data_IF_737471232095
#
_entry.id   IF_737471232095
#
_cell.length_a   1.000
_cell.length_b   1.000
_cell.length_c   1.000
_cell.angle_alpha   90.00
_cell.angle_beta   90.00
_cell.angle_gamma   90.00
#
_symmetry.space_group_name_H-M   'P 1'
#
loop_
_entity.id
_entity.type
_entity.pdbx_description
1 polymer ?
#
# COMPACT_ATOMS: atom_id res chain seq x y z
N UNK A 1 11.31 -22.79 9.74
CA UNK A 1 10.92 -22.04 8.70
C UNK A 1 10.03 -20.98 8.96
N UNK A 2 8.98 -21.41 10.12
CA UNK A 2 7.41 -20.49 9.60
C UNK A 2 8.42 -18.98 10.60
N UNK A 3 8.75 -18.85 11.67
CA UNK A 3 9.67 -18.11 11.94
C UNK A 3 10.32 -17.22 10.87
N UNK A 4 10.99 -17.69 10.25
CA UNK A 4 12.13 -16.75 8.93
C UNK A 4 11.01 -16.53 7.65
N UNK A 5 10.12 -17.07 7.58
CA UNK A 5 9.15 -16.84 6.53
C UNK A 5 7.79 -15.33 7.48
N UNK A 6 7.80 -15.86 8.66
CA UNK A 6 6.65 -14.50 9.24
C UNK A 6 7.46 -13.45 9.43
N UNK A 7 9.30 -13.55 9.43
CA UNK A 7 9.82 -12.35 9.58
C UNK A 7 10.53 -11.46 7.99
N UNK A 8 10.54 -12.43 7.44
CA UNK A 8 10.78 -11.63 5.91
C UNK A 8 9.35 -11.51 5.72
N UNK A 9 8.21 -11.87 5.71
CA UNK A 9 6.76 -10.97 5.70
C UNK A 9 6.65 -9.79 6.11
N UNK A 10 7.21 -9.67 7.28
CA UNK A 10 6.61 -8.41 8.00
C UNK A 10 7.63 -6.98 7.58
N UNK A 11 8.83 -7.39 7.50
CA UNK A 11 10.22 -7.18 7.00
C UNK A 11 9.73 -6.19 5.88
N UNK A 12 9.43 -7.04 4.76
CA UNK A 12 9.21 -6.65 3.22
C UNK A 12 7.75 -5.75 3.71
N UNK A 13 6.84 -6.17 4.30
CA UNK A 13 5.70 -5.75 4.50
C UNK A 13 5.47 -3.84 4.99
N UNK A 14 6.79 -3.53 5.70
CA UNK A 14 6.96 -2.90 6.50
C UNK A 14 7.85 -1.97 5.40
N UNK A 15 8.61 -2.46 5.14
CA UNK A 15 9.50 -1.63 3.88
C UNK A 15 8.27 -0.98 2.51
N UNK A 16 7.19 -2.02 2.59
CA UNK A 16 6.48 -1.47 0.99
C UNK A 16 5.83 -0.69 1.85
N UNK A 17 5.57 -0.91 3.41
CA UNK A 17 4.60 0.51 3.66
C UNK A 17 5.12 2.01 3.80
N UNK A 18 6.22 1.50 3.80
CA UNK A 18 6.65 3.05 3.96
C UNK A 18 7.35 3.83 2.90
N UNK A 19 7.77 2.85 1.76
CA UNK A 19 8.12 3.32 0.76
C UNK A 19 6.82 3.91 -0.30
N UNK A 20 5.89 3.08 0.02
CA UNK A 20 4.53 3.86 -0.69
C UNK A 20 4.38 4.89 -0.54
N UNK A 21 4.12 5.17 1.15
CA UNK A 21 4.12 6.30 1.95
C UNK A 21 5.19 7.74 1.29
N UNK A 22 6.15 7.29 1.13
CA UNK A 22 7.26 8.69 1.16
C UNK A 22 7.12 8.76 -0.83
N UNK A 23 6.59 7.40 -1.65
CA UNK A 23 6.42 8.03 -2.88
C UNK A 23 5.38 8.74 -3.54
N UNK A 24 4.06 8.57 -2.40
CA UNK A 24 2.93 9.37 -2.53
C UNK A 24 3.05 10.94 -2.14
N UNK A 25 4.13 11.08 -1.31
CA UNK A 25 4.79 12.51 -0.90
C UNK A 25 5.89 12.87 -1.71
N UNK A 26 5.94 13.37 -2.95
CA UNK A 26 6.95 14.20 -3.33
C UNK A 26 7.48 15.45 -2.28
N UNK A 27 8.49 15.98 -2.48
CA UNK A 27 8.52 17.46 -1.66
C UNK A 27 7.71 18.54 -2.04
N UNK A 28 7.36 18.62 -3.52
CA UNK A 28 6.34 19.47 -4.12
C UNK A 28 5.17 19.32 -3.98
N UNK A 29 4.56 18.47 -3.41
CA UNK A 29 3.22 18.12 -3.46
C UNK A 29 2.66 19.23 -2.43
N UNK A 30 1.26 19.26 -3.34
CA UNK A 30 0.71 20.18 -2.29
C UNK A 30 -0.20 19.86 -0.65
N UNK A 31 0.29 21.07 0.12
CA UNK A 31 0.16 20.46 2.00
C UNK A 31 -1.22 21.19 2.35
N UNK A 32 -1.77 21.61 1.59
CA UNK A 32 -2.98 22.55 1.38
C UNK A 32 -4.37 22.69 0.75
N UNK A 33 -5.47 22.26 0.85
CA UNK A 33 -6.37 22.54 -0.31
C UNK A 33 -7.55 23.39 -0.15
N UNK A 34 -7.97 24.29 -1.14
CA UNK A 34 -9.07 25.18 -0.57
C UNK A 34 -10.48 25.01 -1.27
N UNK A 35 -11.42 24.65 -0.50
CA UNK A 35 -13.03 24.25 -1.19
C UNK A 35 -13.85 25.14 -1.00
N UNK A 36 -15.02 25.15 -1.21
CA UNK A 36 -16.44 25.92 -1.66
C UNK A 36 -15.86 27.72 -2.06
N UNK A 37 -14.95 27.35 -2.90
CA UNK A 37 -14.88 28.29 -3.72
C UNK A 37 -15.88 28.75 -4.79
N UNK A 38 -16.54 29.98 -4.88
CA UNK A 38 -17.44 30.16 -5.83
C UNK A 38 -16.94 30.43 -6.98
N UNK A 39 -17.74 30.61 -8.54
CA UNK A 39 -17.38 30.75 -9.77
C UNK A 39 -16.61 32.32 -9.77
N UNK A 40 -16.95 33.05 -9.26
CA UNK A 40 -16.71 34.55 -9.09
C UNK A 40 -15.35 34.60 -7.97
N UNK A 41 -15.20 33.74 -7.79
CA UNK A 41 -13.78 34.36 -6.44
C UNK A 41 -12.64 33.65 -7.25
N UNK A 42 -12.58 32.84 -7.88
CA UNK A 42 -11.47 31.78 -8.71
C UNK A 42 -10.71 32.66 -9.14
N UNK A 43 -10.88 33.99 -10.08
CA UNK A 43 -9.52 34.61 -10.25
C UNK A 43 -9.43 35.55 -8.93
N UNK A 44 -10.19 35.62 -8.26
CA UNK A 44 -9.40 36.31 -6.99
C UNK A 44 -8.44 35.90 -6.11
N UNK A 45 -8.78 34.45 -5.94
CA UNK A 45 -8.39 33.00 -5.03
C UNK A 45 -7.08 32.78 -6.13
N UNK A 46 -7.21 32.77 -7.82
CA UNK A 46 -5.71 32.91 -7.85
C UNK A 46 -4.69 33.59 -8.47
N UNK A 47 -5.10 35.28 -8.13
CA UNK A 47 -4.56 36.52 -8.37
C UNK A 47 -3.60 36.67 -6.81
N UNK A 48 -4.28 35.91 -5.52
CA UNK A 48 -4.41 35.75 -4.54
C UNK A 48 -2.73 34.86 -4.11
N UNK A 49 -2.76 33.94 -4.56
CA UNK A 49 -2.04 32.66 -4.86
C UNK A 49 -1.05 33.10 -5.27
N UNK A 50 -0.94 33.79 -6.95
CA UNK A 50 0.27 34.15 -7.55
C UNK A 50 0.72 35.64 -6.97
N UNK A 51 0.26 36.17 -6.11
CA UNK A 51 0.85 37.09 -5.59
C UNK A 51 1.80 36.85 -4.13
N UNK A 52 1.44 35.74 -3.74
CA UNK A 52 2.36 35.24 -2.70
C UNK A 52 3.31 33.73 -2.92
N UNK A 53 3.24 34.55 -4.66
CA UNK A 53 3.97 33.39 -5.29
C UNK A 53 4.50 31.96 -4.62
N UNK A 54 2.44 31.54 -4.03
CA UNK A 54 2.14 30.35 -4.20
C UNK A 54 2.26 29.36 -5.36
N UNK A 55 2.75 27.99 -5.83
CA UNK A 55 2.53 27.01 -6.80
C UNK A 55 1.34 26.72 -6.65
N UNK A 56 0.09 27.72 -7.40
CA UNK A 56 -1.48 26.32 -7.27
C UNK A 56 -1.26 25.27 -8.27
N UNK A 57 -1.99 24.52 -7.79
CA UNK A 57 -2.19 23.29 -8.63
C UNK A 57 -3.64 23.87 -10.00
N UNK A 58 -4.07 23.07 -10.81
CA UNK A 58 -5.51 22.98 -11.11
C UNK A 58 -6.54 23.24 -10.34
N UNK A 59 -7.36 24.15 -10.52
CA UNK A 59 -8.47 24.69 -10.52
C UNK A 59 -9.70 23.42 -11.07
N UNK A 60 -10.28 22.87 -9.64
CA UNK A 60 -11.14 21.95 -10.24
C UNK A 60 -12.54 22.75 -9.91
N UNK A 61 -13.62 21.99 -10.95
CA UNK A 61 -15.13 22.71 -10.27
C UNK A 61 -15.68 21.34 -9.84
N UNK A 62 -16.30 21.44 -9.23
CA UNK A 62 -17.21 20.22 -8.61
C UNK A 62 -18.44 21.12 -8.55
N UNK A 63 -19.51 19.81 -8.88
CA UNK A 63 -20.73 19.31 -8.96
C UNK A 63 -21.07 18.74 -8.47
N UNK A 64 -22.54 18.83 -7.41
CA UNK A 64 -22.31 17.35 -7.01
C UNK A 64 -24.24 16.70 -7.42
N UNK A 65 -24.31 15.74 -7.63
CA UNK A 65 -25.54 14.98 -8.34
C UNK A 65 -25.60 13.59 -7.98
N UNK A 66 -26.60 12.92 -7.79
CA UNK A 66 -26.58 11.63 -8.19
C UNK A 66 -26.81 10.92 -9.24
N UNK A 67 -26.42 9.69 -9.33
CA UNK A 67 -26.41 8.67 -10.32
C UNK A 67 -27.73 8.16 -10.15
N UNK A 68 -28.71 8.40 -10.48
CA UNK A 68 -30.05 8.11 -11.24
C UNK A 68 -30.63 6.96 -11.68
N UNK A 69 -30.09 6.63 -13.13
CA UNK A 69 -30.93 6.03 -13.93
C UNK A 69 -29.32 5.46 -14.36
N UNK A 70 -29.39 4.00 -15.38
CA UNK A 70 -28.19 3.56 -15.78
C UNK A 70 -28.78 2.61 -16.82
N UNK A 71 -28.59 3.02 -18.49
CA UNK A 71 -29.38 2.84 -19.42
C UNK A 71 -30.88 2.49 -19.43
N UNK A 72 -31.76 3.89 -18.39
CA UNK A 72 -32.97 3.79 -17.93
C UNK A 72 -33.80 3.40 -17.19
N UNK A 73 -32.74 2.54 -16.46
CA UNK A 73 -32.87 1.77 -15.09
C UNK A 73 -32.59 2.83 -13.83
N UNK A 74 -33.41 2.56 -13.14
CA UNK A 74 -33.38 2.78 -11.81
C UNK A 74 -32.10 2.67 -11.13
N UNK A 75 -30.84 2.99 -10.75
CA UNK A 75 -29.61 3.08 -10.49
C UNK A 75 -29.94 2.16 -9.02
N UNK A 76 -30.47 2.56 -8.19
CA UNK A 76 -30.86 1.42 -6.78
C UNK A 76 -31.63 0.29 -6.88
N UNK A 77 -32.59 0.09 -8.46
CA UNK A 77 -32.62 -1.21 -8.90
C UNK A 77 -32.09 -1.95 -9.37
N UNK A 78 -31.00 -1.74 -9.91
CA UNK A 78 -30.01 -2.21 -10.42
C UNK A 78 -28.69 -2.88 -9.95
N UNK A 79 -28.50 -1.83 -8.78
CA UNK A 79 -27.87 -2.24 -7.71
C UNK A 79 -27.89 -1.63 -6.82
N UNK A 80 -28.29 -2.92 -5.83
CA UNK A 80 -28.56 -3.03 -4.09
C UNK A 80 -27.32 -2.67 -2.90
N UNK A 81 -28.02 -2.05 -1.52
CA UNK A 81 -27.07 -1.72 -0.91
C UNK A 81 -26.00 -2.47 -0.59
N UNK A 82 -25.96 -3.68 -0.51
CA UNK A 82 -25.18 -4.14 -0.26
C UNK A 82 -24.49 -4.67 -1.36
N UNK A 83 -24.33 -4.79 -2.56
CA UNK A 83 -23.60 -4.69 -3.52
C UNK A 83 -22.36 -3.81 -3.62
N UNK A 84 -21.38 -4.15 -4.46
CA UNK A 84 -20.21 -3.75 -4.74
C UNK A 84 -20.68 -2.17 -5.49
N UNK A 85 -20.41 -0.91 -4.68
CA UNK A 85 -20.72 0.03 -5.61
C UNK A 85 -22.11 0.59 -5.20
N UNK A 86 -22.88 0.39 -4.06
CA UNK A 86 -23.89 0.26 -3.33
C UNK A 86 -23.81 1.99 -2.83
N UNK A 87 -22.77 1.67 -2.50
CA UNK A 87 -22.38 3.23 -1.82
C UNK A 87 -22.64 4.59 -2.90
N UNK A 88 -22.06 4.19 -3.65
CA UNK A 88 -22.11 5.39 -4.92
C UNK A 88 -23.20 5.98 -5.21
N UNK A 89 -24.17 4.97 -5.51
CA UNK A 89 -25.47 4.87 -6.33
C UNK A 89 -26.30 5.64 -4.91
N UNK A 90 -26.31 5.57 -3.77
CA UNK A 90 -26.86 6.18 -2.84
C UNK A 90 -26.49 7.49 -1.84
N UNK A 91 -25.38 7.98 -2.28
CA UNK A 91 -24.73 8.96 -2.01
C UNK A 91 -24.61 9.92 -3.54
N UNK A 92 -24.65 11.13 -2.61
CA UNK A 92 -23.66 12.46 -3.67
C UNK A 92 -22.98 12.20 -4.40
N UNK A 93 -22.62 12.17 -5.89
CA UNK A 93 -21.46 11.93 -6.19
C UNK A 93 -20.71 13.66 -6.81
N UNK A 94 -19.46 13.66 -6.47
CA UNK A 94 -18.87 14.95 -6.98
C UNK A 94 -18.58 14.90 -8.49
N UNK A 95 -18.79 15.41 -9.30
CA UNK A 95 -18.64 15.24 -10.73
C UNK A 95 -17.63 17.04 -11.05
N UNK A 96 -17.07 16.22 -11.90
CA UNK A 96 -16.03 17.64 -12.56
C UNK A 96 -16.33 17.67 -14.01
N UNK A 97 -15.41 18.77 -14.60
CA UNK A 97 -15.30 18.86 -16.30
C UNK A 97 -13.96 19.33 -16.72
N UNK A 98 -13.16 18.28 -17.46
CA UNK A 98 -12.05 18.85 -18.05
C UNK A 98 -11.96 19.27 -19.30
N UNK A 99 -10.70 19.61 -19.79
CA UNK A 99 -10.60 19.56 -20.95
C UNK A 99 -9.15 18.68 -21.34
N UNK A 100 -8.40 18.41 -20.65
CA UNK A 100 -7.22 17.45 -20.91
C UNK A 100 -7.88 16.45 -19.87
N UNK A 101 -6.81 15.20 -19.96
CA UNK A 101 -6.93 14.50 -19.30
C UNK A 101 -5.99 14.20 -18.03
N UNK A 102 -6.24 14.41 -16.67
CA UNK A 102 -5.40 14.36 -16.05
C UNK A 102 -4.25 13.42 -15.68
N UNK A 103 -2.91 14.01 -15.84
CA UNK A 103 -1.63 13.12 -15.40
C UNK A 103 -1.61 11.25 -14.97
N UNK A 104 -2.24 11.31 -14.06
CA UNK A 104 -2.42 10.42 -12.80
C UNK A 104 -3.46 9.50 -13.00
N UNK A 105 -4.62 9.71 -14.39
CA UNK A 105 -5.39 9.41 -14.60
C UNK A 105 -5.29 8.10 -16.41
N UNK A 106 -4.50 7.27 -16.20
CA UNK A 106 -4.13 7.05 -17.42
C UNK A 106 -5.47 6.17 -17.94
N UNK A 107 -5.58 6.33 -19.29
CA UNK A 107 -6.93 5.84 -20.08
C UNK A 107 -6.64 4.24 -20.05
N UNK A 108 -7.64 3.51 -19.84
CA UNK A 108 -7.45 2.03 -19.90
C UNK A 108 -8.61 1.41 -20.95
N UNK A 109 -9.54 2.72 -21.57
CA UNK A 109 -10.32 2.12 -22.52
C UNK A 109 -11.15 3.28 -23.71
N UNK A 110 -11.84 2.96 -24.30
CA UNK A 110 -12.45 4.20 -24.96
C UNK A 110 -10.92 5.44 -25.64
N UNK A 111 -12.30 6.58 -25.86
CA UNK A 111 -11.16 7.86 -26.43
C UNK A 111 -11.05 9.28 -25.64
N UNK A 112 -10.41 9.77 -25.50
CA UNK A 112 -10.21 11.11 -24.83
C UNK A 112 -9.98 12.15 -25.99
N UNK A 113 -10.33 13.61 -25.97
CA UNK A 113 -11.58 13.66 -24.55
C UNK A 113 -12.90 13.25 -24.96
N UNK A 114 -13.72 13.79 -23.99
CA UNK A 114 -15.29 13.33 -24.26
C UNK A 114 -15.91 14.54 -24.74
N UNK A 115 -16.91 14.17 -26.25
CA UNK A 115 -17.79 15.25 -26.41
C UNK A 115 -18.84 15.87 -26.06
N UNK A 116 -19.62 16.58 -26.00
CA UNK A 116 -20.85 16.80 -25.70
C UNK A 116 -21.62 15.77 -25.77
N UNK A 117 -22.02 15.92 -23.84
CA UNK A 117 -23.14 14.46 -24.39
C UNK A 117 -22.32 13.41 -23.75
N UNK A 118 -21.21 13.27 -23.40
CA UNK A 118 -19.87 11.67 -23.55
C UNK A 118 -19.70 12.29 -21.80
N UNK A 119 -19.45 11.35 -21.51
CA UNK A 119 -18.61 11.27 -20.20
C UNK A 119 -17.48 9.78 -20.06
N UNK A 120 -16.29 10.81 -19.29
CA UNK A 120 -15.27 9.77 -18.98
C UNK A 120 -15.16 8.79 -17.61
N UNK A 121 -15.23 7.64 -17.12
CA UNK A 121 -15.58 6.82 -15.82
C UNK A 121 -14.58 6.34 -15.55
N UNK A 122 -14.38 6.81 -13.68
CA UNK A 122 -13.56 5.76 -13.36
C UNK A 122 -14.09 3.92 -13.35
N UNK A 123 -12.52 3.18 -14.14
CA UNK A 123 -12.97 1.75 -14.26
C UNK A 123 -13.43 0.97 -13.30
N UNK A 124 -12.48 1.25 -12.58
CA UNK A 124 -13.18 0.44 -11.12
C UNK A 124 -14.69 1.09 -11.00
N UNK A 125 -15.46 1.84 -10.42
CA UNK A 125 -16.46 1.95 -10.12
C UNK A 125 -17.61 1.88 -11.34
N UNK A 126 -16.79 1.72 -12.83
CA UNK A 126 -17.52 1.22 -13.77
C UNK A 126 -17.29 -0.44 -13.49
N UNK A 127 -16.91 -0.99 -13.03
CA UNK A 127 -17.04 -2.98 -12.56
C UNK A 127 -17.36 -3.02 -11.83
N UNK A 128 -17.90 -2.09 -10.95
CA UNK A 128 -19.00 -2.50 -9.79
C UNK A 128 -20.13 -1.87 -10.05
N UNK A 129 -20.22 -1.21 -10.93
CA UNK A 129 -21.99 -0.83 -11.27
C UNK A 129 -22.43 -1.51 -12.28
N UNK A 130 -21.26 -2.23 -12.98
CA UNK A 130 -21.64 -2.98 -14.21
C UNK A 130 -21.66 -2.16 -15.90
N UNK A 131 -21.17 -1.28 -15.48
CA UNK A 131 -21.18 -0.14 -16.69
C UNK A 131 -20.11 -0.42 -17.65
N UNK A 132 -20.47 -0.45 -18.99
CA UNK A 132 -19.43 -0.92 -19.83
C UNK A 132 -19.62 0.67 -21.19
N UNK A 133 -18.43 0.87 -21.58
CA UNK A 133 -18.24 1.24 -22.97
C UNK A 133 -19.80 1.64 -23.73
N UNK A 134 -20.23 2.73 -23.46
CA UNK A 134 -21.36 2.90 -24.77
C UNK A 134 -23.08 3.18 -23.86
N UNK A 135 -22.72 2.66 -22.17
CA UNK A 135 -23.83 3.00 -21.69
C UNK A 135 -24.57 4.32 -21.39
N UNK A 136 -25.46 4.72 -21.05
CA UNK A 136 -26.21 5.68 -21.00
C UNK A 136 -26.46 6.25 -19.63
N UNK A 137 -25.80 7.08 -18.97
CA UNK A 137 -25.87 7.42 -17.46
C UNK A 137 -26.88 8.54 -17.34
N UNK A 138 -28.01 8.73 -16.60
CA UNK A 138 -28.55 10.11 -15.80
C UNK A 138 -28.22 10.57 -14.41
N UNK A 139 -27.74 11.39 -14.43
CA UNK A 139 -27.73 12.24 -13.24
C UNK A 139 -28.47 12.92 -13.16
N UNK A 140 -28.85 13.11 -11.89
CA UNK A 140 -29.99 14.10 -11.23
C UNK A 140 -29.38 15.08 -10.43
N UNK A 141 -29.43 16.17 -10.86
CA UNK A 141 -28.82 17.69 -9.64
C UNK A 141 -30.18 18.22 -8.89
N UNK A 142 -29.60 19.15 -8.19
CA UNK A 142 -31.02 20.16 -7.57
C UNK A 142 -31.59 20.89 -8.29
N UNK A 143 -31.22 21.33 -9.38
CA UNK A 143 -32.01 22.15 -10.65
C UNK A 143 -32.65 20.94 -11.75
N UNK A 144 -31.56 20.69 -12.32
CA UNK A 144 -32.09 19.55 -13.70
C UNK A 144 -31.31 18.26 -13.24
N UNK A 145 -32.24 17.35 -14.07
CA UNK A 145 -31.40 16.14 -14.45
C UNK A 145 -30.68 15.95 -15.89
N UNK A 146 -29.38 15.23 -16.03
CA UNK A 146 -28.82 15.47 -17.34
C UNK A 146 -28.44 13.87 -17.96
N UNK A 147 -28.05 13.37 -19.05
CA UNK A 147 -27.76 12.14 -19.23
C UNK A 147 -26.23 12.38 -20.00
N UNK A 148 -25.60 10.90 -20.06
CA UNK A 148 -24.30 11.10 -20.48
C UNK A 148 -23.94 9.56 -20.93
N UNK A 149 -23.31 9.76 -21.91
CA UNK A 149 -23.01 8.50 -22.42
C UNK A 149 -21.33 7.95 -22.14
N UNK A 150 -21.06 7.00 -22.09
CA UNK A 150 -19.82 6.80 -21.89
C UNK A 150 -18.72 6.03 -22.50
N UNK A 151 -17.82 6.90 -22.80
CA UNK A 151 -17.05 6.93 -23.85
C UNK A 151 -15.31 6.58 -23.94
N UNK A 152 -15.01 6.53 -22.68
CA UNK A 152 -13.74 6.17 -22.05
C UNK A 152 -13.56 5.67 -20.43
N UNK A 153 -12.98 5.13 -20.25
CA UNK A 153 -12.32 4.54 -18.64
C UNK A 153 -11.20 4.94 -18.53
N UNK A 154 -10.97 5.18 -17.18
CA UNK A 154 -9.44 5.90 -16.79
C UNK A 154 -9.31 4.82 -15.59
N UNK A 155 -8.10 4.22 -15.34
CA UNK A 155 -7.32 3.95 -13.88
C UNK A 155 -7.23 5.24 -12.98
N UNK A 156 -8.13 5.23 -12.02
CA UNK A 156 -8.01 6.54 -11.25
C UNK A 156 -6.88 5.76 -9.61
N UNK A 157 -6.07 6.34 -9.44
CA UNK A 157 -5.60 5.95 -7.92
C UNK A 157 -6.03 6.92 -6.98
N UNK A 158 -7.20 6.26 -6.32
CA UNK A 158 -7.68 6.69 -5.23
C UNK A 158 -6.84 6.77 -3.46
N UNK A 159 -5.54 6.09 -3.95
CA UNK A 159 -4.86 6.48 -2.64
C UNK A 159 -3.87 8.15 -2.98
N UNK A 160 -3.84 8.39 -4.25
CA UNK A 160 -3.30 9.33 -4.54
C UNK A 160 -3.54 10.69 -3.61
N UNK A 161 -2.97 11.64 -3.07
CA UNK A 161 -3.31 12.71 -3.04
C UNK A 161 -3.64 14.08 -3.80
N UNK A 162 -4.08 13.55 -4.82
CA UNK A 162 -4.55 14.46 -6.06
C UNK A 162 -6.13 14.12 -6.08
N UNK A 163 -6.79 15.49 -6.47
CA UNK A 163 -7.95 15.49 -6.83
C UNK A 163 -8.69 14.66 -7.64
N UNK A 164 -9.28 13.17 -7.18
CA UNK A 164 -9.96 12.40 -8.33
C UNK A 164 -11.00 12.36 -8.40
N UNK A 165 -11.57 11.69 -9.71
CA UNK A 165 -13.36 11.89 -9.56
C UNK A 165 -13.39 10.09 -10.29
N UNK A 166 -14.79 10.13 -10.29
CA UNK A 166 -15.40 8.98 -11.31
C UNK A 166 -15.66 9.78 -12.48
N UNK A 167 -16.38 10.76 -12.34
CA UNK A 167 -16.93 11.47 -13.68
C UNK A 167 -16.16 12.56 -14.35
N UNK A 168 -15.72 12.53 -15.31
CA UNK A 168 -14.94 13.61 -16.22
C UNK A 168 -15.40 14.26 -17.47
N UNK A 169 -16.47 15.35 -17.33
CA UNK A 169 -17.05 16.08 -18.22
C UNK A 169 -16.51 16.63 -19.25
N UNK A 170 -16.91 16.89 -20.54
CA UNK A 170 -16.18 17.89 -21.10
C UNK A 170 -17.07 19.25 -20.77
N UNK A 171 -15.83 20.49 -20.74
CA UNK A 171 -16.05 21.98 -20.77
C UNK A 171 -17.65 22.15 -21.22
N UNK A 172 -18.56 22.88 -20.70
CA UNK A 172 -19.27 23.25 -20.96
C UNK A 172 -20.62 22.20 -20.70
N UNK A 173 -20.65 21.13 -20.44
CA UNK A 173 -21.71 19.96 -20.18
C UNK A 173 -22.28 20.02 -18.49
N UNK A 174 -21.41 20.98 -17.85
CA UNK A 174 -22.11 21.03 -16.75
C UNK A 174 -22.89 22.54 -16.54
N UNK A 175 -23.03 23.05 -17.25
CA UNK A 175 -22.91 24.41 -17.50
C UNK A 175 -24.72 24.49 -16.92
N UNK A 176 -25.51 25.83 -16.24
CA UNK A 176 -26.66 25.84 -15.27
C UNK A 176 -27.00 24.82 -14.10
N UNK A 177 -25.94 24.04 -13.67
CA UNK A 177 -25.96 23.73 -12.47
C UNK A 177 -24.89 24.21 -11.06
N UNK A 178 -25.48 24.10 -10.41
CA UNK A 178 -24.39 24.94 -9.43
C UNK A 178 -23.06 24.41 -8.99
N UNK A 179 -22.13 25.26 -9.06
CA UNK A 179 -20.74 24.78 -9.04
C UNK A 179 -20.16 25.32 -7.77
N UNK A 180 -19.23 24.62 -7.37
CA UNK A 180 -18.18 24.86 -6.60
C UNK A 180 -16.61 24.23 -7.30
N UNK A 181 -15.74 25.15 -6.57
CA UNK A 181 -14.72 25.06 -7.13
C UNK A 181 -13.30 24.16 -6.13
N UNK A 182 -12.55 23.71 -6.46
CA UNK A 182 -11.29 23.47 -5.58
C UNK A 182 -10.08 23.70 -6.07
N UNK A 183 -9.24 23.67 -5.35
CA UNK A 183 -7.71 23.77 -5.91
C UNK A 183 -6.72 23.33 -4.36
N UNK A 184 -5.87 23.43 -4.88
CA UNK A 184 -4.63 22.85 -3.76
C UNK A 184 -3.57 23.88 -3.88
N UNK A 185 -2.36 23.91 -3.46
CA UNK A 185 -1.48 24.40 -3.08
C UNK A 185 -0.45 23.98 -2.04
N UNK A 186 1.10 24.40 -2.25
CA UNK A 186 1.62 24.48 -1.02
C UNK A 186 2.26 25.55 -0.59
N UNK A 187 2.53 25.44 0.91
CA UNK A 187 2.82 26.37 1.40
C UNK A 187 3.83 26.19 2.46
N UNK A 188 4.94 26.08 3.16
CA UNK A 188 5.78 26.30 4.11
C UNK A 188 6.15 27.01 5.32
N UNK A 189 5.30 28.17 5.01
CA UNK A 189 5.56 29.29 5.94
C UNK A 189 5.04 29.25 7.20
N UNK A 190 4.72 30.16 7.76
CA UNK A 190 4.60 30.59 9.25
C UNK A 190 3.23 30.89 9.94
N UNK A 191 2.18 30.68 8.59
CA UNK A 191 0.96 31.07 8.97
C UNK A 191 0.24 32.65 8.43
N UNK A 192 1.02 33.33 8.20
CA UNK A 192 0.79 34.65 7.81
C UNK A 192 -0.15 34.87 6.76
N UNK A 193 0.37 33.97 5.60
CA UNK A 193 -0.40 34.05 4.28
C UNK A 193 -1.61 33.50 4.35
N UNK A 194 -1.88 32.10 5.10
CA UNK A 194 -2.89 31.20 5.59
C UNK A 194 -4.18 32.60 6.01
N UNK A 195 -3.57 33.10 7.27
CA UNK A 195 -4.11 34.31 8.17
C UNK A 195 -5.01 35.19 6.87
N UNK A 196 -4.24 35.87 5.94
CA UNK A 196 -4.47 36.37 5.11
C UNK A 196 -5.50 36.49 4.24
N UNK A 197 -5.62 34.97 3.71
CA UNK A 197 -6.35 34.07 3.02
C UNK A 197 -7.51 34.03 3.68
N UNK A 198 -7.76 33.81 4.75
CA UNK A 198 -9.13 33.38 5.45
C UNK A 198 -9.70 34.60 5.79
N UNK A 199 -8.67 35.99 5.89
CA UNK A 199 -9.64 37.42 5.80
C UNK A 199 -10.28 37.42 4.58
N UNK A 200 -9.37 37.69 3.92
CA UNK A 200 -9.64 37.81 2.39
C UNK A 200 -11.31 37.02 2.20
N UNK A 201 -10.75 35.61 2.22
CA UNK A 201 -12.17 34.88 1.84
C UNK A 201 -12.75 33.98 3.24
N UNK A 202 -13.26 34.72 3.41
CA UNK A 202 -13.87 34.18 4.92
C UNK A 202 -15.10 32.66 4.40
N UNK A 203 -15.58 32.74 3.26
CA UNK A 203 -16.13 31.34 2.96
C UNK A 203 -15.85 30.47 2.29
N UNK A 204 -14.21 30.20 2.47
CA UNK A 204 -13.40 29.26 1.42
C UNK A 204 -13.12 28.41 2.82
N UNK A 205 -13.35 26.82 2.57
CA UNK A 205 -12.67 25.87 3.72
C UNK A 205 -11.36 25.86 2.90
N UNK A 206 -10.29 25.91 4.20
CA UNK A 206 -8.89 25.82 4.26
C UNK A 206 -8.94 24.39 4.85
N UNK A 207 -8.63 23.30 4.11
CA UNK A 207 -8.01 22.19 4.81
C UNK A 207 -6.33 21.89 4.71
N UNK A 208 -6.10 21.58 5.97
CA UNK A 208 -4.59 21.26 6.24
C UNK A 208 -4.04 19.92 5.75
N UNK A 209 -4.05 19.26 5.18
CA UNK A 209 -3.47 18.23 4.72
C UNK A 209 -2.48 18.13 4.98
N UNK A 210 -1.14 18.72 5.02
CA UNK A 210 0.25 18.53 5.65
C UNK A 210 0.06 17.81 7.39
N UNK A 211 -1.01 18.34 8.10
CA UNK A 211 -1.10 18.32 9.65
C UNK A 211 -1.80 16.69 9.47
N UNK A 212 -2.80 16.60 8.41
CA UNK A 212 -2.83 15.51 8.65
C UNK A 212 -2.21 14.63 7.89
N UNK A 213 -1.73 14.45 7.15
CA UNK A 213 -0.09 13.91 6.48
C UNK A 213 0.17 13.02 7.68
N UNK A 214 1.24 13.81 8.93
CA UNK A 214 1.71 14.18 9.78
C UNK A 214 0.87 13.15 10.86
N UNK A 215 -0.06 13.62 11.03
CA UNK A 215 -0.91 12.41 11.53
C UNK A 215 -0.99 10.84 11.14
N UNK A 216 -1.29 10.62 10.00
CA UNK A 216 -0.86 9.51 8.96
C UNK A 216 0.51 8.69 9.26
N UNK A 217 1.27 9.96 9.25
CA UNK A 217 2.40 9.73 9.11
C UNK A 217 3.30 9.16 10.31
N UNK A 218 2.88 9.63 11.79
CA UNK A 218 2.95 8.89 13.14
C UNK A 218 2.06 7.66 13.36
N UNK A 219 1.06 7.46 13.24
CA UNK A 219 0.26 6.33 13.19
C UNK A 219 1.17 5.34 12.20
N UNK A 220 1.44 5.64 10.85
CA UNK A 220 2.28 4.21 10.28
C UNK A 220 4.03 4.30 10.88
N UNK A 221 4.46 5.20 11.35
CA UNK A 221 5.53 4.94 12.28
C UNK A 221 4.78 4.24 14.01
N UNK A 222 4.14 4.72 14.18
CA UNK A 222 3.71 3.54 15.44
C UNK A 222 3.04 1.92 15.08
N UNK A 223 2.62 1.80 14.16
CA UNK A 223 2.52 0.14 13.12
C UNK A 223 3.88 -0.26 12.65
N UNK A 224 4.65 0.72 12.51
CA UNK A 224 6.54 -0.12 12.30
C UNK A 224 7.18 -0.17 12.87
N UNK A 225 6.72 0.28 14.37
CA UNK A 225 7.10 -0.04 15.67
C UNK A 225 6.53 -1.14 16.63
N UNK A 226 5.24 -1.45 16.12
CA UNK A 226 4.56 -2.63 16.77
C UNK A 226 5.08 -3.80 15.84
N UNK A 227 5.23 -3.68 14.93
CA UNK A 227 5.60 -4.60 13.65
C UNK A 227 7.20 -4.82 13.92
N UNK A 228 7.77 -4.19 14.78
CA UNK A 228 9.37 -4.44 14.78
C UNK A 228 9.42 -5.23 15.94
N UNK A 229 8.37 -5.00 17.28
CA UNK A 229 8.59 -5.90 18.57
C UNK A 229 7.96 -6.97 17.96
N UNK A 230 6.71 -7.27 17.17
CA UNK A 230 6.47 -8.53 16.72
C UNK A 230 7.32 -9.32 16.03
N UNK A 231 8.49 -8.80 15.14
CA UNK A 231 9.48 -9.43 14.66
C UNK A 231 10.76 -9.61 15.28
N UNK A 232 10.76 -8.78 16.59
CA UNK A 232 11.86 -9.18 17.71
C UNK A 232 10.90 -10.32 18.55
N UNK A 233 9.84 -10.55 18.77
CA UNK A 233 9.30 -11.37 19.64
C UNK A 233 9.23 -12.90 18.54
N UNK A 234 8.76 -12.64 17.27
CA UNK A 234 9.41 -13.98 16.06
C UNK A 234 10.36 -14.50 16.32
N UNK A 235 11.52 -13.71 16.22
CA UNK A 235 12.77 -14.15 15.88
C UNK A 235 13.39 -14.28 17.50
N UNK A 236 12.99 -14.11 18.55
CA UNK A 236 13.43 -14.69 19.95
C UNK A 236 12.75 -16.38 19.92
N UNK A 237 11.09 -15.96 19.83
CA UNK A 237 10.58 -17.79 19.92
C UNK A 237 10.83 -18.44 18.35
N UNK A 238 11.59 -18.17 17.40
CA UNK A 238 12.28 -18.54 16.88
C UNK A 238 13.40 -19.18 17.30
N UNK A 239 14.10 -18.54 17.55
CA UNK A 239 15.78 -19.04 17.93
C UNK A 239 15.66 -20.27 19.59
N UNK A 240 14.32 -19.81 20.40
CA UNK A 240 14.29 -20.67 21.48
C UNK A 240 13.56 -22.17 20.71
N UNK A 241 12.63 -22.08 20.10
CA UNK A 241 12.08 -23.15 19.38
C UNK A 241 13.66 -23.80 18.73
N UNK A 242 14.67 -23.28 17.76
CA UNK A 242 15.75 -23.54 17.12
C UNK A 242 16.53 -24.86 18.09
N UNK A 243 16.63 -23.94 19.22
CA UNK A 243 17.22 -24.16 20.39
C UNK A 243 16.91 -25.70 20.81
N UNK A 244 15.93 -25.52 20.78
CA UNK A 244 14.72 -26.76 21.63
C UNK A 244 14.93 -27.95 21.09
N UNK A 245 14.51 -27.73 19.33
CA UNK A 245 14.51 -28.36 18.27
C UNK A 245 16.38 -29.09 18.17
N UNK A 246 17.40 -28.50 18.52
CA UNK A 246 18.85 -28.38 18.03
C UNK A 246 19.11 -29.52 19.07
N UNK A 247 18.89 -29.24 19.99
CA UNK A 247 18.51 -30.05 21.49
C UNK A 247 18.54 -31.54 21.19
N UNK A 248 16.85 -31.52 20.80
CA UNK A 248 16.33 -32.74 20.79
C UNK A 248 17.36 -33.77 19.71
N UNK A 249 17.62 -32.93 18.56
CA UNK A 249 18.07 -33.19 18.33
C UNK A 249 19.82 -34.76 18.42
N UNK A 250 20.40 -33.70 18.68
CA UNK A 250 21.87 -33.74 19.36
C UNK A 250 21.33 -35.32 20.37
N UNK A 251 20.88 -34.75 20.91
CA UNK A 251 20.13 -35.91 21.90
C UNK A 251 19.97 -37.15 21.17
N UNK A 252 19.63 -37.32 20.02
CA UNK A 252 19.17 -38.43 19.55
C UNK A 252 20.53 -38.76 18.50
N UNK A 253 21.16 -37.58 18.23
CA UNK A 253 22.48 -38.06 17.74
C UNK A 253 23.99 -38.43 18.60
N UNK A 254 23.84 -38.57 19.67
CA UNK A 254 24.92 -38.28 20.25
C UNK A 254 24.89 -39.79 20.84
N UNK A 255 23.95 -40.78 20.00
CA UNK A 255 24.39 -41.85 19.73
C UNK A 255 25.33 -42.68 18.42
N UNK A 256 24.26 -41.70 17.71
CA UNK A 256 25.43 -41.76 16.25
C UNK A 256 26.60 -41.32 16.44
N UNK A 257 26.79 -40.35 17.29
CA UNK A 257 28.31 -39.63 17.53
C UNK A 257 29.38 -40.65 18.09
N UNK A 258 28.72 -41.48 18.98
CA UNK A 258 29.86 -42.26 20.18
C UNK A 258 29.84 -43.40 18.85
N UNK A 259 29.01 -44.24 18.07
CA UNK A 259 29.16 -45.02 17.30
C UNK A 259 30.67 -44.50 16.44
N UNK A 260 30.38 -43.48 15.33
CA UNK A 260 31.12 -42.90 14.48
C UNK A 260 32.78 -42.83 15.33
N UNK A 261 32.68 -42.61 16.48
CA UNK A 261 34.05 -42.07 17.30
C UNK A 261 34.47 -43.45 17.51
N UNK A 262 33.62 -44.43 17.75
CA UNK A 262 34.28 -45.76 18.51
C UNK A 262 34.88 -46.64 16.79
N UNK A 263 34.38 -46.02 15.52
CA UNK A 263 35.06 -46.60 14.32
C UNK A 263 36.27 -45.92 13.89
N UNK A 264 36.89 -44.84 14.25
CA UNK A 264 38.00 -44.51 14.45
C UNK A 264 37.66 -42.55 13.93
N UNK A 265 36.82 -42.41 13.46
CA UNK A 265 36.40 -40.75 13.21
C UNK A 265 36.94 -39.76 13.94
N UNK A 266 37.65 -38.91 13.28
CA UNK A 266 38.16 -38.11 13.72
C UNK A 266 37.32 -36.98 14.35
N UNK A 267 37.48 -35.93 15.36
CA UNK A 267 36.63 -34.98 15.62
C UNK A 267 36.78 -33.97 14.52
N UNK A 268 37.80 -33.83 13.70
CA UNK A 268 37.36 -32.79 12.85
C UNK A 268 36.31 -32.99 11.46
N UNK A 269 36.27 -34.38 11.40
CA UNK A 269 35.62 -35.18 10.19
C UNK A 269 33.93 -34.53 10.77
N UNK A 270 33.61 -35.07 12.02
CA UNK A 270 32.33 -35.15 12.91
C UNK A 270 31.80 -33.58 12.78
N UNK A 271 33.19 -32.30 13.25
CA UNK A 271 32.67 -31.08 13.05
C UNK A 271 32.25 -30.47 11.72
N UNK A 272 32.89 -31.03 10.77
CA UNK A 272 32.28 -31.23 9.20
C UNK A 272 31.48 -31.41 8.82
N UNK A 273 30.92 -32.63 9.13
CA UNK A 273 29.55 -33.62 9.16
C UNK A 273 28.73 -32.74 9.67
N UNK A 274 28.98 -32.14 11.05
CA UNK A 274 27.67 -31.57 11.33
C UNK A 274 27.41 -30.25 11.11
N UNK A 275 28.35 -29.53 10.93
CA UNK A 275 28.73 -28.12 9.72
C UNK A 275 27.74 -28.05 8.72
N UNK A 276 28.30 -29.34 7.71
CA UNK A 276 27.15 -29.44 6.72
C UNK A 276 26.03 -30.14 6.70
N UNK A 277 25.66 -30.55 7.38
CA UNK A 277 24.54 -31.33 7.51
C UNK A 277 23.22 -29.74 8.16
N UNK A 278 24.03 -29.39 9.10
CA UNK A 278 22.73 -27.90 9.68
C UNK A 278 23.27 -26.64 8.46
N UNK A 279 24.23 -27.02 7.81
CA UNK A 279 24.18 -25.62 6.72
C UNK A 279 23.24 -26.30 5.90
N UNK A 280 22.88 -27.15 5.35
CA UNK A 280 21.95 -28.24 4.44
C UNK A 280 21.08 -27.43 4.98
N UNK A 281 20.43 -27.98 6.06
CA UNK A 281 18.88 -27.78 7.03
C UNK A 281 18.48 -26.26 6.76
N UNK A 282 19.49 -25.57 6.96
CA UNK A 282 19.03 -24.32 7.32
C UNK A 282 19.10 -23.24 5.62
N UNK A 283 19.87 -23.95 4.81
CA UNK A 283 19.65 -23.88 3.42
C UNK A 283 18.20 -24.23 2.93
N UNK A 284 17.97 -25.39 3.16
CA UNK A 284 16.44 -25.87 2.96
C UNK A 284 15.25 -25.14 3.20
N UNK A 285 15.63 -24.75 4.73
CA UNK A 285 14.66 -24.55 5.33
C UNK A 285 14.42 -22.93 5.27
N UNK A 286 15.55 -21.84 4.77
CA UNK A 286 15.72 -20.87 4.19
C UNK A 286 14.88 -20.15 2.86
N UNK A 287 15.20 -21.95 2.07
CA UNK A 287 14.31 -21.70 0.37
C UNK A 287 12.67 -21.62 0.76
N UNK A 288 12.81 -22.66 1.88
CA UNK A 288 10.69 -22.80 1.96
C UNK A 288 10.49 -21.63 2.45
N UNK A 289 11.16 -21.23 2.97
CA UNK A 289 10.76 -19.28 3.87
C UNK A 289 10.67 -18.18 3.12
N UNK A 290 11.32 -18.54 2.03
CA UNK A 290 11.46 -17.53 1.07
C UNK A 290 10.04 -17.56 0.07
N UNK A 291 9.72 -19.12 -0.22
CA UNK A 291 8.82 -19.60 -1.30
C UNK A 291 7.69 -19.20 -0.47
N UNK A 292 7.24 -19.38 1.05
CA UNK A 292 6.26 -19.10 1.65
C UNK A 292 6.08 -17.52 1.74
N UNK A 293 7.05 -16.90 2.19
CA UNK A 293 6.84 -15.41 1.96
C UNK A 293 6.55 -14.79 0.77
N UNK A 294 6.98 -14.93 -0.29
CA UNK A 294 6.85 -14.85 -2.07
C UNK A 294 5.18 -14.95 -2.12
N UNK A 295 4.63 -16.29 -1.43
CA UNK A 295 3.89 -16.47 -1.83
C UNK A 295 2.81 -15.78 -0.83
N UNK A 296 3.07 -15.27 0.42
CA UNK A 296 2.04 -14.41 1.13
C UNK A 296 1.74 -13.23 0.60
N UNK A 297 2.90 -12.66 0.31
CA UNK A 297 3.16 -11.50 -0.10
C UNK A 297 2.27 -10.80 -1.93
N UNK A 298 2.64 -12.03 -2.48
CA UNK A 298 1.77 -11.80 -3.61
C UNK A 298 0.50 -12.20 -3.15
N UNK A 299 -0.10 -12.93 -2.48
CA UNK A 299 -1.88 -12.84 -2.16
C UNK A 299 -1.88 -11.61 -1.36
N UNK A 300 -1.03 -11.24 -0.20
CA UNK A 300 -1.43 -10.08 0.61
C UNK A 300 -1.41 -8.84 -0.33
N UNK A 301 -0.66 -8.46 -1.63
CA UNK A 301 -0.47 -7.25 -2.19
C UNK A 301 -1.63 -7.60 -3.41
N UNK A 302 -1.94 -8.77 -4.09
CA UNK A 302 -3.02 -8.36 -5.17
C UNK A 302 -4.33 -8.76 -4.90
N UNK A 303 -4.94 -9.39 -3.70
CA UNK A 303 -6.12 -9.81 -3.14
C UNK A 303 -6.41 -8.55 -2.18
N UNK A 304 -5.35 -8.28 -1.33
CA UNK A 304 -5.95 -7.34 0.00
C UNK A 304 -5.70 -5.81 0.01
N UNK A 305 -4.35 -5.59 -0.68
CA UNK A 305 -4.24 -4.62 -1.13
C UNK A 305 -4.51 -3.90 -2.86
N UNK A 306 -4.27 -4.35 -3.22
CA UNK A 306 -4.49 -4.36 -4.86
C UNK A 306 -3.21 -3.63 -5.43
N UNK A 307 -2.21 -4.06 -5.03
CA UNK A 307 -1.12 -3.68 -4.94
C UNK A 307 -0.51 -4.94 -6.47
N UNK A 308 0.18 -4.13 -7.70
CA UNK A 308 1.02 -5.05 -8.59
C UNK A 308 1.88 -5.88 -7.48
N UNK A 309 1.88 -6.79 -7.69
CA UNK A 309 2.78 -8.03 -7.60
C UNK A 309 4.80 -7.27 -8.15
N UNK A 310 5.43 -7.37 -6.88
CA UNK A 310 6.87 -6.81 -7.32
C UNK A 310 7.57 -8.16 -6.48
N UNK A 311 8.30 -8.97 -7.53
CA UNK A 311 9.00 -9.81 -6.50
C UNK A 311 9.85 -9.12 -5.83
N UNK A 312 10.97 -9.92 -4.66
CA UNK A 312 11.75 -9.29 -4.32
C UNK A 312 12.96 -10.12 -3.80
N UNK A 313 13.83 -9.80 -4.90
CA UNK A 313 14.99 -11.13 -5.15
C UNK A 313 15.73 -11.29 -3.88
N UNK A 314 15.79 -9.74 -2.92
CA UNK A 314 16.75 -10.23 -1.45
C UNK A 314 16.14 -11.15 -0.99
N UNK A 315 14.82 -11.52 -0.59
CA UNK A 315 14.46 -12.71 -0.07
C UNK A 315 14.68 -14.31 -0.44
N UNK A 316 15.01 -14.25 -1.67
CA UNK A 316 16.07 -15.40 -2.44
C UNK A 316 16.89 -15.51 -2.11
N UNK A 317 18.04 -14.51 -1.89
CA UNK A 317 19.45 -14.56 -1.72
C UNK A 317 19.45 -14.26 -0.38
N UNK A 318 19.13 -13.66 0.94
CA UNK A 318 19.48 -13.26 1.82
C UNK A 318 18.74 -14.18 2.86
N UNK A 319 17.58 -14.64 2.75
CA UNK A 319 17.09 -15.99 3.54
C UNK A 319 17.54 -17.01 3.84
N UNK A 320 17.79 -17.76 2.60
CA UNK A 320 18.54 -19.36 2.52
C UNK A 320 20.32 -18.82 3.15
N UNK A 321 21.11 -18.02 2.85
CA UNK A 321 22.68 -17.66 3.46
C UNK A 321 22.04 -17.24 5.07
N UNK A 322 21.24 -16.21 5.63
CA UNK A 322 21.09 -16.04 6.55
C UNK A 322 20.88 -17.37 7.94
N UNK A 323 20.01 -18.13 7.19
CA UNK A 323 19.16 -19.58 7.78
C UNK A 323 20.46 -20.64 7.96
N UNK A 324 20.84 -20.71 6.99
CA UNK A 324 22.03 -21.56 6.82
C UNK A 324 22.94 -21.06 7.53
N UNK A 325 23.53 -19.88 7.86
CA UNK A 325 24.12 -19.82 8.97
C UNK A 325 23.97 -19.45 10.41
N UNK A 326 22.79 -19.39 10.13
CA UNK A 326 22.54 -19.47 11.90
C UNK A 326 22.47 -20.40 12.32
N UNK A 327 22.08 -21.78 11.73
CA UNK A 327 21.76 -23.07 12.27
C UNK A 327 23.11 -23.28 11.94
N UNK A 328 24.51 -23.20 10.81
CA UNK A 328 25.69 -24.01 11.10
C UNK A 328 26.14 -23.68 12.11
N UNK A 329 26.50 -22.03 12.84
CA UNK A 329 26.83 -21.42 14.08
C UNK A 329 25.88 -22.06 15.26
N UNK A 330 25.05 -22.47 15.50
CA UNK A 330 24.34 -23.06 16.59
C UNK A 330 24.53 -24.36 16.68
N UNK A 331 24.21 -24.95 15.49
CA UNK A 331 24.55 -26.49 15.52
C UNK A 331 26.41 -26.89 15.58
N UNK A 332 27.23 -26.01 15.39
CA UNK A 332 28.60 -25.97 15.06
C UNK A 332 29.42 -25.87 17.27
N UNK A 333 28.37 -24.81 17.45
CA UNK A 333 28.59 -24.69 18.60
C UNK A 333 28.17 -25.21 19.75
N UNK A 334 26.93 -25.79 19.63
CA UNK A 334 26.29 -27.12 20.43
C UNK A 334 27.36 -28.60 20.40
N UNK A 335 27.55 -28.87 19.12
CA UNK A 335 28.45 -29.53 18.46
C UNK A 335 29.89 -29.63 19.50
N UNK A 336 30.45 -28.78 19.19
CA UNK A 336 31.51 -28.42 20.11
C UNK A 336 31.53 -28.33 21.74
N UNK A 337 30.25 -28.11 22.18
CA UNK A 337 29.96 -27.85 23.22
C UNK A 337 29.70 -29.52 24.29
N UNK A 338 29.06 -30.44 23.11
CA UNK A 338 28.73 -31.85 23.41
C UNK A 338 30.02 -32.49 23.55
N UNK A 339 31.07 -32.59 22.32
CA UNK A 339 32.44 -32.72 22.34
C UNK A 339 33.28 -32.38 23.29
N UNK A 340 33.32 -31.18 24.01
CA UNK A 340 34.09 -30.81 25.22
C UNK A 340 33.61 -31.66 26.19
N UNK A 341 32.06 -31.88 26.70
CA UNK A 341 31.57 -32.28 27.72
C UNK A 341 31.85 -33.92 27.94
N UNK A 342 31.91 -34.88 26.73
CA UNK A 342 32.63 -35.83 26.70
C UNK A 342 34.07 -36.64 26.84
N UNK A 343 35.14 -35.40 26.66
CA UNK A 343 36.13 -34.69 27.30
C UNK A 343 36.19 -34.98 28.65
N UNK A 344 35.51 -34.84 29.47
CA UNK A 344 35.08 -34.60 31.21
C UNK A 344 34.67 -35.79 31.41
N UNK A 345 33.72 -36.61 30.86
CA UNK A 345 33.63 -37.62 31.22
C UNK A 345 34.24 -38.78 31.42
N UNK A 346 35.90 -38.76 29.88
CA UNK A 346 36.64 -39.40 29.94
C UNK A 346 37.40 -39.32 31.33
N UNK A 347 38.08 -38.46 31.67
CA UNK A 347 38.58 -38.02 32.96
C UNK A 347 38.16 -39.17 33.84
N UNK A 348 36.92 -39.27 34.30
CA UNK A 348 35.97 -39.50 35.51
C UNK A 348 36.38 -41.35 35.14
N UNK A 349 36.18 -41.94 33.97
CA UNK A 349 37.14 -43.19 33.89
C UNK A 349 37.83 -44.20 33.71
N UNK A 350 39.24 -43.00 34.53
CA UNK A 350 40.65 -43.37 33.94
C UNK A 350 41.19 -43.49 35.85
#
# INVERSE_FOLDING_TARGET
SLSFMLLALLLVLRGDLLDRWQQQLPPDSPNYFLLNMTTAQVPQVKAFLQQHQLHEETFYPIVRVRLSEINQQVATERVHEDDPGGEAVNRELNLTWQSDLPDHNPLTAGTWPPKTGEVSMDEGIAGRLKIQLGDTLTFSGDTQSFSAKVTSLRQVDWESLKPNFYFIFPPGALDGQPQTWLTSFRYDGDGKVLTQLNRQFPTLSLLDIGSILKQVGGVLQQVSRALEVMVVLVVICGGLLLLAQVQVGMRQRRQELVVYRTLGAGKRLLRGTLWCEFALLGLVAGIAAAVGAEAALWLLQTKVFDFPWAPTPVLWWALPLLSALLLSLCGGWLGVRLLRGRALFRSYEG
#
